data_IF_430349937279
#
_entry.id   IF_430349937279
#
_cell.length_a   1.000
_cell.length_b   1.000
_cell.length_c   1.000
_cell.angle_alpha   90.00
_cell.angle_beta   90.00
_cell.angle_gamma   90.00
#
_symmetry.space_group_name_H-M   'P 1'
#
loop_
_entity.id
_entity.type
_entity.pdbx_description
1 polymer ?
#
# COMPACT_ATOMS: atom_id res chain seq x y z
N UNK A 1 -16.22 -10.47 3.49
CA UNK A 1 -16.33 -9.21 4.30
C UNK A 1 -15.19 -8.41 3.32
N UNK A 2 -15.11 -7.26 3.31
CA UNK A 2 -14.54 -6.41 2.32
C UNK A 2 -13.31 -5.36 3.07
N UNK A 3 -11.99 -5.08 2.36
CA UNK A 3 -11.65 -4.40 3.14
C UNK A 3 -11.18 -2.61 2.24
N UNK A 4 -10.82 -1.74 2.98
CA UNK A 4 -10.60 -0.29 1.56
C UNK A 4 -9.01 -0.27 2.43
N UNK A 5 -8.01 -0.33 1.23
CA UNK A 5 -6.57 0.59 1.24
C UNK A 5 -6.58 2.24 1.36
N UNK A 6 -6.30 3.00 1.97
CA UNK A 6 -6.33 4.56 1.73
C UNK A 6 -4.73 4.04 1.10
N UNK A 7 -4.90 4.49 -0.23
CA UNK A 7 -3.51 4.70 -0.66
C UNK A 7 -3.20 6.09 -1.22
N UNK A 8 -4.23 6.86 -1.52
CA UNK A 8 -4.29 8.03 -1.92
C UNK A 8 -2.97 9.09 -1.08
N UNK A 9 -2.40 9.90 -2.11
CA UNK A 9 -1.73 11.34 -1.17
C UNK A 9 -0.70 11.31 -2.36
N UNK A 10 0.26 12.43 -1.88
CA UNK A 10 1.50 12.91 -2.99
C UNK A 10 2.80 12.33 -2.19
N UNK A 11 2.95 11.83 -1.18
CA UNK A 11 4.41 11.19 -0.59
C UNK A 11 5.60 11.97 -0.58
N UNK A 12 4.94 13.38 -0.46
CA UNK A 12 5.71 14.66 -0.17
C UNK A 12 7.31 14.15 0.40
N UNK A 13 7.01 14.00 1.82
CA UNK A 13 7.93 13.69 2.72
C UNK A 13 9.25 12.93 2.39
N UNK A 14 9.02 11.66 1.27
CA UNK A 14 9.80 10.42 1.14
C UNK A 14 10.10 10.52 -0.01
N UNK A 15 10.01 12.17 -0.73
CA UNK A 15 10.58 12.20 -2.15
C UNK A 15 12.84 12.35 -1.68
N UNK A 16 13.39 11.77 -2.87
CA UNK A 16 13.09 12.04 -4.16
C UNK A 16 12.07 10.49 -4.55
N UNK A 17 12.09 9.80 -3.81
CA UNK A 17 11.47 8.39 -3.96
C UNK A 17 10.21 8.22 -4.45
N UNK A 18 9.54 9.13 -4.04
CA UNK A 18 7.80 9.27 -4.14
C UNK A 18 7.94 10.31 -5.82
N UNK A 19 8.47 10.35 -6.49
CA UNK A 19 8.58 11.68 -7.52
C UNK A 19 8.16 10.37 -9.11
N UNK A 20 8.73 8.91 -8.76
CA UNK A 20 8.69 8.36 -9.92
C UNK A 20 7.80 7.00 -9.12
N UNK A 21 7.40 6.84 -7.85
CA UNK A 21 6.82 5.52 -7.35
C UNK A 21 5.84 6.04 -6.86
N UNK A 22 4.81 5.51 -6.68
CA UNK A 22 3.81 5.97 -5.36
C UNK A 22 4.31 5.15 -4.06
N UNK A 23 4.01 6.08 -3.14
CA UNK A 23 4.47 5.32 -1.75
C UNK A 23 4.20 4.09 -1.78
N UNK A 24 2.73 3.81 -1.63
CA UNK A 24 2.19 2.22 -1.67
C UNK A 24 3.24 1.28 -2.24
N UNK A 25 4.33 1.61 -3.22
CA UNK A 25 5.07 0.73 -4.16
C UNK A 25 6.91 1.27 -3.82
N UNK A 26 6.47 1.65 -2.92
CA UNK A 26 8.17 1.80 -2.61
C UNK A 26 8.61 0.51 -1.89
N UNK A 27 9.15 -0.14 -1.96
CA UNK A 27 10.24 -1.67 -1.54
C UNK A 27 10.41 -1.29 0.62
N UNK A 28 10.23 -1.91 0.91
CA UNK A 28 11.06 -1.98 2.48
C UNK A 28 10.73 -3.53 2.74
N UNK A 29 12.29 -3.76 3.50
CA UNK A 29 12.13 -5.58 3.18
C UNK A 29 11.99 -6.69 2.28
N UNK A 30 12.41 -5.93 0.88
CA UNK A 30 12.26 -6.65 -0.03
C UNK A 30 10.61 -6.92 -0.80
N UNK A 31 9.44 -5.82 -0.48
CA UNK A 31 8.70 -6.28 -0.42
C UNK A 31 7.82 -4.48 -0.49
N UNK A 32 6.82 -4.28 -1.71
CA UNK A 32 6.37 -3.08 -1.97
C UNK A 32 5.46 -2.65 -0.44
N UNK A 33 5.48 -1.37 0.62
CA UNK A 33 4.71 -0.91 1.58
C UNK A 33 3.63 -1.99 1.48
N UNK A 34 2.24 -1.62 0.18
CA UNK A 34 1.12 -1.88 0.42
C UNK A 34 1.15 -3.60 0.61
N UNK A 35 1.90 -4.65 0.44
CA UNK A 35 2.04 -5.88 0.46
C UNK A 35 1.85 -6.30 1.79
N UNK A 36 2.51 -5.65 2.60
CA UNK A 36 2.17 -6.19 4.33
C UNK A 36 0.89 -5.72 4.29
N UNK A 37 0.50 -4.49 4.13
CA UNK A 37 -0.94 -4.58 4.16
C UNK A 37 -2.05 -5.31 3.87
N UNK A 38 -1.61 -5.86 2.54
CA UNK A 38 -2.24 -7.03 1.82
C UNK A 38 -1.95 -8.35 2.45
N UNK A 39 -1.51 -8.85 3.09
CA UNK A 39 -0.72 -9.93 3.89
C UNK A 39 -1.69 -9.53 5.22
N UNK A 40 -1.64 -8.68 5.60
CA UNK A 40 -2.16 -8.95 7.15
C UNK A 40 -3.83 -8.99 6.75
N UNK A 41 -4.37 -7.85 5.96
CA UNK A 41 -5.57 -8.56 5.57
C UNK A 41 -6.29 -9.52 4.97
N UNK A 42 -5.19 -10.32 3.98
CA UNK A 42 -5.74 -11.76 4.16
C UNK A 42 -5.49 -12.91 5.21
N UNK A 43 -4.97 -12.33 6.27
CA UNK A 43 -4.33 -13.23 7.37
C UNK A 43 -5.72 -13.09 8.63
N UNK A 44 -6.16 -12.29 8.48
CA UNK A 44 -7.61 -11.65 9.28
C UNK A 44 -8.62 -12.29 8.01
N UNK A 45 -8.66 -12.74 7.33
CA UNK A 45 -10.01 -13.21 6.41
C UNK A 45 -10.38 -12.44 5.40
N UNK A 46 -9.71 -11.17 5.46
CA UNK A 46 -10.24 -10.47 4.17
C UNK A 46 -10.33 -11.43 2.87
N UNK A 47 -10.95 -10.92 2.03
CA UNK A 47 -11.13 -11.88 0.54
C UNK A 47 -11.51 -10.90 -0.03
N UNK A 48 -11.43 -9.27 -0.10
CA UNK A 48 -12.16 -8.51 -1.31
C UNK A 48 -11.47 -6.77 -0.62
N UNK A 49 -10.54 -6.69 -1.65
CA UNK A 49 -10.01 -5.38 -1.28
C UNK A 49 -10.25 -4.42 -2.31
N UNK A 50 -10.59 -2.72 -2.04
CA UNK A 50 -10.36 -1.91 -2.78
C UNK A 50 -9.00 -1.17 -2.30
N UNK A 51 -8.88 -0.23 -3.32
CA UNK A 51 -7.52 0.50 -3.06
C UNK A 51 -7.94 1.83 -3.72
N UNK A 52 -8.15 2.96 -3.28
CA UNK A 52 -7.88 4.29 -3.58
C UNK A 52 -6.54 5.25 -3.90
N UNK A 53 -6.33 5.53 -5.22
CA UNK A 53 -5.83 6.08 -6.19
C UNK A 53 -5.59 7.22 -5.47
#
# INVERSE_FOLDING_TARGET
MKALILAAGRGERLRPLTDHTPKPLLEAGGRPLIEHTVIALAQAGFTELVVNL
#
